data_IF_910205556948
#
_entry.id   IF_910205556948
#
_cell.length_a   1.000
_cell.length_b   1.000
_cell.length_c   1.000
_cell.angle_alpha   90.00
_cell.angle_beta   90.00
_cell.angle_gamma   90.00
#
_symmetry.space_group_name_H-M   'P 1'
#
loop_
_entity.id
_entity.type
_entity.pdbx_description
1 polymer ?
#
# COMPACT_ATOMS: atom_id res chain seq x y z
N UNK A 1 -17.74 27.74 9.99
CA UNK A 1 -16.61 27.45 11.53
C UNK A 1 -15.59 26.49 11.28
N UNK A 2 -14.48 26.34 11.60
CA UNK A 2 -13.52 25.60 11.75
C UNK A 2 -13.37 24.62 12.99
N UNK A 3 -13.73 23.72 12.89
CA UNK A 3 -14.16 22.52 13.62
C UNK A 3 -12.58 22.46 14.14
N UNK A 4 -12.30 22.71 15.57
CA UNK A 4 -11.48 21.74 16.35
C UNK A 4 -11.14 20.21 16.93
N UNK A 5 -10.58 19.49 16.06
CA UNK A 5 -10.01 18.30 16.38
C UNK A 5 -9.39 18.09 17.36
N UNK A 6 -9.63 17.19 18.57
CA UNK A 6 -8.55 16.95 19.43
C UNK A 6 -7.48 16.68 18.90
N UNK A 7 -6.09 17.20 19.85
CA UNK A 7 -4.70 16.66 19.51
C UNK A 7 -4.30 15.08 19.33
N UNK A 8 -5.16 14.47 20.13
CA UNK A 8 -5.06 13.19 20.14
C UNK A 8 -5.80 11.98 18.32
N UNK A 9 -6.81 13.00 18.35
CA UNK A 9 -7.70 12.57 17.03
C UNK A 9 -6.35 12.78 15.92
N UNK A 10 -6.01 13.86 15.53
CA UNK A 10 -4.62 14.29 14.48
C UNK A 10 -3.94 13.10 15.06
N UNK A 11 -3.24 12.86 16.34
CA UNK A 11 -2.16 12.36 15.93
C UNK A 11 -2.41 11.00 15.55
N UNK A 12 -3.12 10.30 16.48
CA UNK A 12 -4.23 8.89 15.69
C UNK A 12 -3.94 9.02 14.47
N UNK A 13 -5.11 9.73 13.70
CA UNK A 13 -5.14 10.21 12.01
C UNK A 13 -3.24 10.11 10.79
N UNK A 14 -2.57 11.41 11.80
CA UNK A 14 -0.78 10.59 11.33
C UNK A 14 -0.88 9.30 11.54
N UNK A 15 -0.85 8.71 12.88
CA UNK A 15 -0.36 7.62 13.05
C UNK A 15 -0.75 6.28 11.80
N UNK A 16 -1.84 6.20 11.83
CA UNK A 16 -2.69 5.42 10.99
C UNK A 16 -2.35 5.81 9.50
N UNK A 17 -2.16 6.69 8.96
CA UNK A 17 -2.37 7.34 7.37
C UNK A 17 -1.52 7.76 6.97
N UNK A 18 0.02 7.33 8.06
CA UNK A 18 1.72 8.10 7.92
C UNK A 18 1.83 9.17 6.97
N UNK A 19 1.30 9.84 7.65
CA UNK A 19 1.64 11.35 6.97
C UNK A 19 1.59 12.11 5.51
N UNK A 20 0.57 10.48 4.93
CA UNK A 20 0.35 10.42 3.65
C UNK A 20 -1.03 11.76 3.22
N UNK A 21 -0.69 13.00 2.48
CA UNK A 21 -1.04 13.62 2.26
C UNK A 21 -2.96 13.34 1.78
N UNK A 22 -2.57 12.97 0.79
CA UNK A 22 -4.17 11.80 0.05
C UNK A 22 -5.32 11.67 1.01
N UNK A 23 -4.27 10.54 2.19
CA UNK A 23 -5.19 9.91 3.27
C UNK A 23 -5.46 11.18 4.31
N UNK A 24 -4.93 12.32 4.35
CA UNK A 24 -5.28 12.86 5.37
C UNK A 24 -6.42 13.96 4.86
N UNK A 25 -6.22 14.26 4.10
CA UNK A 25 -7.35 14.96 3.00
C UNK A 25 -8.96 14.19 3.43
N UNK A 26 -8.72 12.95 2.59
CA UNK A 26 -9.64 12.13 2.97
C UNK A 26 -10.66 12.00 4.63
N UNK A 27 -9.41 11.99 5.31
CA UNK A 27 -9.81 11.98 7.13
C UNK A 27 -10.34 13.28 7.38
N UNK A 28 -9.86 14.58 7.02
CA UNK A 28 -10.20 16.41 6.97
C UNK A 28 -11.95 16.36 6.69
N UNK A 29 -11.77 15.60 5.68
CA UNK A 29 -13.52 15.66 5.00
C UNK A 29 -14.08 14.93 5.74
N UNK A 30 -13.99 13.91 6.21
CA UNK A 30 -14.48 13.29 6.72
C UNK A 30 -15.05 13.40 8.65
N UNK A 31 -13.87 14.41 9.17
CA UNK A 31 -13.72 14.88 10.54
C UNK A 31 -14.71 16.07 10.07
N UNK A 32 -15.27 16.80 9.41
CA UNK A 32 -16.62 17.76 8.98
C UNK A 32 -17.89 17.37 9.51
N UNK A 33 -18.35 15.85 9.04
CA UNK A 33 -19.13 15.73 8.64
C UNK A 33 -19.97 14.44 10.22
N UNK A 34 -18.68 14.04 10.86
CA UNK A 34 -18.74 13.06 12.03
C UNK A 34 -18.01 13.61 13.20
N UNK A 35 -18.49 12.75 14.50
CA UNK A 35 -17.28 12.80 15.34
C UNK A 35 -15.99 11.54 15.32
N UNK A 36 -15.17 12.63 15.54
CA UNK A 36 -13.43 12.34 15.22
C UNK A 36 -13.16 11.05 14.85
N UNK A 37 -13.66 9.91 15.70
CA UNK A 37 -13.63 8.56 16.23
C UNK A 37 -14.01 7.54 14.61
N UNK A 38 -15.16 8.10 14.26
CA UNK A 38 -16.09 7.60 13.45
C UNK A 38 -15.51 7.66 11.92
N UNK A 39 -15.18 9.30 12.32
CA UNK A 39 -14.44 9.65 10.93
C UNK A 39 -13.23 8.98 10.38
N UNK A 40 -12.13 9.25 11.31
CA UNK A 40 -10.77 8.29 11.33
C UNK A 40 -11.28 6.42 10.86
N UNK A 41 -12.12 5.89 11.15
CA UNK A 41 -12.22 4.58 11.23
C UNK A 41 -13.21 4.52 9.72
N UNK A 42 -14.16 5.46 9.09
CA UNK A 42 -14.22 5.58 7.61
C UNK A 42 -13.01 5.90 7.03
N UNK A 43 -12.44 6.84 7.49
CA UNK A 43 -11.10 6.59 5.93
C UNK A 43 -10.01 6.22 5.74
N UNK A 44 -9.85 5.04 7.13
CA UNK A 44 -8.69 4.00 7.21
C UNK A 44 -9.79 2.72 5.88
N UNK A 45 -11.06 2.92 6.26
CA UNK A 45 -11.59 2.04 5.44
C UNK A 45 -11.67 2.41 3.96
N UNK A 46 -12.37 3.58 3.76
CA UNK A 46 -12.69 4.53 2.12
C UNK A 46 -10.87 4.18 1.71
N UNK A 47 -10.11 4.53 2.54
CA UNK A 47 -8.52 4.61 2.27
C UNK A 47 -8.12 3.35 1.56
N UNK A 48 -8.31 1.80 2.29
CA UNK A 48 -7.90 1.03 1.94
C UNK A 48 -8.57 0.34 0.72
N UNK A 49 -9.69 0.81 0.96
CA UNK A 49 -10.77 0.27 -0.72
C UNK A 49 -10.33 1.36 -1.85
N UNK A 50 -9.48 2.27 -1.69
CA UNK A 50 -8.98 3.25 -3.01
C UNK A 50 -7.55 2.51 -3.29
N UNK A 51 -6.74 2.20 -2.10
CA UNK A 51 -5.41 1.87 -2.51
C UNK A 51 -5.89 0.20 -3.36
N UNK A 52 -7.34 -0.32 -2.72
CA UNK A 52 -7.04 -1.91 -3.81
C UNK A 52 -7.52 -1.22 -5.04
N UNK A 53 -8.28 -0.10 -4.96
CA UNK A 53 -8.86 -0.02 -6.74
C UNK A 53 -7.85 0.44 -7.41
N UNK A 54 -7.04 1.30 -7.29
CA UNK A 54 -5.93 1.82 -7.65
C UNK A 54 -4.52 0.53 -8.05
N UNK A 55 -4.48 -0.71 -7.22
CA UNK A 55 -3.79 -2.03 -7.17
C UNK A 55 -4.91 -2.77 -8.14
N UNK A 56 -6.04 -2.75 -8.83
CA UNK A 56 -6.72 -3.51 -9.45
C UNK A 56 -6.69 -2.88 -11.11
N UNK A 57 -6.84 -1.63 -11.22
CA UNK A 57 -6.14 -0.91 -11.78
C UNK A 57 -4.93 -1.04 -12.78
N UNK A 58 -3.88 -0.97 -11.56
CA UNK A 58 -2.93 -1.19 -12.33
C UNK A 58 -2.58 -2.73 -12.70
N UNK A 59 -2.85 -3.53 -12.32
CA UNK A 59 -2.95 -5.24 -12.51
C UNK A 59 -3.41 -5.11 -13.65
N UNK A 60 -4.87 -4.50 -14.06
CA UNK A 60 -5.59 -5.19 -15.18
C UNK A 60 -5.38 -4.77 -16.41
N UNK A 61 -4.23 -3.76 -16.59
CA UNK A 61 -3.37 -3.23 -17.53
C UNK A 61 -2.22 -4.43 -17.75
N UNK A 62 -1.89 -5.56 -16.82
CA UNK A 62 -0.73 -5.98 -17.18
C UNK A 62 -1.15 -7.84 -16.49
N UNK A 63 -2.17 -8.03 -16.75
CA UNK A 63 -2.80 -9.35 -16.73
C UNK A 63 -1.67 -10.54 -16.56
N UNK A 64 -0.82 -10.82 -17.60
CA UNK A 64 0.03 -12.00 -17.57
C UNK A 64 1.28 -12.28 -16.64
N UNK A 65 1.34 -10.30 -16.04
CA UNK A 65 1.90 -10.75 -14.71
C UNK A 65 1.43 -10.66 -13.43
N UNK A 66 0.14 -10.24 -13.76
CA UNK A 66 -0.78 -10.04 -12.35
C UNK A 66 0.30 -10.48 -11.17
N UNK A 67 -0.19 -12.74 -11.24
CA UNK A 67 0.33 -13.16 -10.53
C UNK A 67 1.34 -12.79 -9.88
N UNK A 68 2.64 -12.15 -10.82
CA UNK A 68 4.07 -12.08 -10.40
C UNK A 68 3.93 -10.82 -9.45
N UNK A 69 3.32 -9.48 -9.84
CA UNK A 69 3.07 -8.58 -9.07
C UNK A 69 2.85 -8.98 -8.25
N UNK A 70 1.28 -9.28 -7.55
CA UNK A 70 0.54 -9.67 -6.39
C UNK A 70 1.63 -10.35 -5.19
N UNK A 71 2.27 -11.69 -5.99
CA UNK A 71 3.38 -12.16 -4.87
C UNK A 71 4.09 -11.34 -4.59
N UNK A 72 4.84 -10.26 -5.54
CA UNK A 72 5.78 -9.39 -5.09
C UNK A 72 5.74 -8.18 -3.76
N UNK A 73 4.29 -8.05 -3.99
CA UNK A 73 3.87 -6.83 -3.36
C UNK A 73 3.54 -7.31 -1.94
N UNK A 74 2.82 -8.39 -1.98
CA UNK A 74 2.88 -9.33 -0.88
C UNK A 74 3.46 -9.99 0.46
N UNK A 75 4.82 -10.20 -0.38
CA UNK A 75 6.39 -10.01 0.63
C UNK A 75 6.36 -9.03 0.68
N UNK A 76 6.33 -7.73 0.22
CA UNK A 76 6.82 -6.27 1.04
C UNK A 76 5.93 -6.38 1.40
N UNK A 77 4.52 -6.32 1.94
CA UNK A 77 3.41 -6.36 2.55
C UNK A 77 4.29 -6.86 3.63
N UNK A 78 4.26 -7.84 4.33
CA UNK A 78 5.16 -8.89 5.19
C UNK A 78 5.88 -7.97 5.54
N UNK A 79 7.25 -7.16 5.23
CA UNK A 79 8.17 -6.45 5.41
C UNK A 79 9.14 -6.12 4.57
N UNK A 80 10.13 -5.40 4.72
CA UNK A 80 10.55 -4.44 3.76
C UNK A 80 12.19 -5.48 3.75
N UNK A 81 12.16 -5.75 2.24
CA UNK A 81 13.65 -6.56 1.92
C UNK A 81 14.55 -6.40 0.88
N UNK A 82 15.67 -6.76 0.64
CA UNK A 82 16.71 -6.47 -0.17
C UNK A 82 16.69 -6.97 -1.48
N UNK A 83 16.79 -6.28 -2.75
CA UNK A 83 16.56 -6.99 -4.14
C UNK A 83 16.25 -8.84 -4.32
N UNK A 84 18.01 -9.52 -3.39
CA UNK A 84 18.18 -10.85 -3.62
C UNK A 84 17.16 -11.39 -3.04
N UNK A 85 16.88 -11.19 -2.05
CA UNK A 85 15.90 -11.76 -0.67
C UNK A 85 14.60 -11.62 -1.32
N UNK A 86 14.36 -10.61 -1.95
CA UNK A 86 13.04 -10.63 -2.69
C UNK A 86 12.93 -11.12 -3.73
N UNK A 87 13.70 -11.59 -4.58
CA UNK A 87 13.59 -12.17 -5.53
C UNK A 87 13.66 -13.55 -5.48
N UNK A 88 14.57 -14.43 -4.33
CA UNK A 88 14.81 -15.46 -4.22
C UNK A 88 13.15 -16.10 -3.27
N UNK A 89 12.57 -15.32 -2.59
CA UNK A 89 11.47 -15.05 -2.15
C UNK A 89 9.81 -16.24 -2.89
N UNK A 90 10.15 -14.32 -4.11
CA UNK A 90 9.20 -14.71 -5.19
C UNK A 90 9.21 -15.80 -6.15
N UNK A 91 10.63 -16.13 -6.14
CA UNK A 91 10.93 -17.58 -6.90
C UNK A 91 10.47 -18.80 -6.43
N UNK A 92 10.37 -19.06 -4.77
CA UNK A 92 9.97 -19.76 -4.24
C UNK A 92 8.79 -19.96 -4.14
N UNK A 93 7.95 -18.95 -3.95
CA UNK A 93 6.38 -18.82 -3.71
C UNK A 93 6.04 -19.10 -5.13
N UNK A 94 6.15 -18.83 -6.30
CA UNK A 94 5.87 -19.08 -7.60
C UNK A 94 6.31 -20.45 -8.15
N UNK A 95 7.28 -20.66 -7.69
CA UNK A 95 7.77 -22.27 -8.35
C UNK A 95 8.64 -22.05 -9.57
N UNK A 96 8.86 -20.82 -9.54
CA UNK A 96 9.73 -20.29 -10.92
C UNK A 96 10.79 -19.71 -11.05
N UNK A 97 11.87 -19.86 -12.35
CA UNK A 97 12.57 -18.66 -12.39
C UNK A 97 12.23 -17.80 -13.28
N UNK A 98 12.72 -16.48 -12.19
CA UNK A 98 12.52 -15.01 -13.28
C UNK A 98 13.98 -14.48 -13.60
N UNK A 99 14.06 -13.70 -14.77
CA UNK A 99 15.42 -13.09 -15.22
C UNK A 99 15.47 -12.00 -14.25
N UNK A 100 16.59 -11.58 -14.21
CA UNK A 100 17.31 -10.38 -13.41
C UNK A 100 16.84 -9.26 -13.95
N UNK A 101 16.84 -9.22 -15.27
CA UNK A 101 16.24 -7.90 -15.88
C UNK A 101 14.73 -7.47 -15.95
N UNK A 102 13.81 -8.88 -16.20
CA UNK A 102 12.37 -8.90 -15.54
C UNK A 102 12.19 -8.58 -14.43
N UNK A 103 12.64 -9.34 -13.20
CA UNK A 103 12.35 -8.93 -11.88
C UNK A 103 12.92 -7.60 -11.68
N UNK A 104 13.88 -6.87 -11.97
CA UNK A 104 14.37 -5.46 -11.74
C UNK A 104 12.96 -4.80 -12.81
N UNK A 105 12.53 -5.31 -13.77
CA UNK A 105 11.60 -4.29 -14.49
C UNK A 105 10.50 -4.71 -13.41
N UNK A 106 9.55 -5.42 -12.63
CA UNK A 106 8.89 -5.59 -11.99
C UNK A 106 8.36 -4.46 -10.94
N UNK A 107 10.28 -4.33 -10.37
CA UNK A 107 10.43 -3.68 -8.87
C UNK A 107 10.35 -1.78 -9.72
N UNK A 108 10.91 -1.87 -10.97
CA UNK A 108 11.21 0.16 -11.81
C UNK A 108 9.87 0.10 -11.88
N UNK A 109 8.66 -0.91 -12.44
CA UNK A 109 7.05 -0.36 -12.46
C UNK A 109 6.32 -0.65 -11.11
N UNK A 110 6.84 -1.26 -9.95
CA UNK A 110 5.80 -0.76 -8.55
C UNK A 110 6.22 0.56 -8.08
N UNK A 111 7.78 1.12 -8.36
CA UNK A 111 8.42 2.29 -7.97
C UNK A 111 7.88 3.51 -8.56
N UNK A 112 7.42 3.12 -10.00
CA UNK A 112 6.88 4.09 -10.76
C UNK A 112 5.85 4.48 -10.82
N UNK A 113 4.86 3.63 -9.99
CA UNK A 113 3.65 3.88 -9.56
C UNK A 113 3.50 3.99 -7.87
N UNK A 114 4.68 4.26 -7.06
CA UNK A 114 4.73 4.50 -5.90
C UNK A 114 3.96 3.47 -5.01
N UNK A 115 3.60 1.84 -5.45
CA UNK A 115 3.47 1.45 -4.45
C UNK A 115 4.79 0.69 -3.47
N UNK A 116 5.76 1.27 -4.10
CA UNK A 116 7.16 0.37 -3.62
C UNK A 116 8.02 1.49 -3.05
N UNK A 117 8.82 1.68 -2.90
CA UNK A 117 10.16 3.00 -2.39
C UNK A 117 10.83 2.21 -2.18
N UNK A 118 12.78 2.68 -2.35
CA UNK A 118 13.83 2.33 -2.05
C UNK A 118 13.96 3.46 -1.14
N UNK A 119 14.67 2.71 0.19
CA UNK A 119 15.38 3.21 1.49
C UNK A 119 16.96 2.75 1.00
N UNK A 120 18.20 3.18 0.27
CA UNK A 120 19.23 2.45 1.08
C UNK A 120 19.44 1.88 -0.30
N UNK A 121 19.16 0.27 0.25
CA UNK A 121 19.48 -0.50 -0.66
C UNK A 121 18.28 -1.93 -0.65
N UNK A 122 17.11 -1.56 0.13
CA UNK A 122 15.62 -2.09 1.00
C UNK A 122 14.87 -1.40 -0.11
N UNK A 123 13.74 -2.54 -0.46
CA UNK A 123 12.28 -2.21 -0.88
C UNK A 123 11.85 -2.43 0.34
N UNK A 124 10.77 -1.15 0.12
CA UNK A 124 9.24 -1.25 1.28
C UNK A 124 8.00 -0.88 0.75
N UNK A 125 7.39 -0.86 1.00
CA UNK A 125 5.97 -0.28 0.65
C UNK A 125 5.43 0.32 1.63
N UNK A 126 5.97 1.99 1.07
CA UNK A 126 5.34 3.10 1.69
C UNK A 126 3.66 3.46 2.37
N UNK A 127 3.15 2.84 1.48
CA UNK A 127 1.58 3.06 1.88
C UNK A 127 1.15 2.18 3.07
N UNK A 128 0.44 2.31 3.83
CA UNK A 128 0.15 1.42 4.92
C UNK A 128 -1.09 0.84 4.63
N UNK A 129 -2.23 1.98 4.16
CA UNK A 129 -3.33 0.98 3.32
C UNK A 129 -3.49 0.55 2.43
N UNK A 130 -2.45 0.26 1.17
CA UNK A 130 -2.21 -0.54 0.55
C UNK A 130 -1.83 -2.06 1.03
N UNK A 131 -0.79 -1.65 2.30
CA UNK A 131 -0.14 -2.73 2.82
C UNK A 131 -1.49 -3.54 3.66
N UNK A 132 -2.30 -2.63 4.52
CA UNK A 132 -3.73 -2.92 5.09
C UNK A 132 -4.64 -3.80 4.17
N UNK A 133 -4.64 -3.67 2.62
CA UNK A 133 -5.45 -4.20 1.38
C UNK A 133 -4.85 -5.42 1.36
N UNK A 134 -3.73 -5.69 1.49
CA UNK A 134 -2.44 -6.76 0.83
C UNK A 134 -2.89 -7.71 2.08
N UNK A 135 -2.62 -7.50 3.51
CA UNK A 135 -2.58 -8.06 4.78
C UNK A 135 -4.56 -8.64 4.92
N UNK A 136 -4.68 -7.61 5.15
CA UNK A 136 -6.34 -7.90 5.09
C UNK A 136 -6.93 -8.81 3.54
N UNK A 137 -6.80 -9.76 3.79
CA UNK A 137 -7.70 -10.34 2.19
C UNK A 137 -9.32 -10.47 2.32
N UNK A 138 -9.29 -9.24 1.47
CA UNK A 138 -10.36 -8.89 1.46
C UNK A 138 -11.65 -10.06 1.06
N UNK A 139 -12.13 -10.43 1.84
CA UNK A 139 -13.37 -11.44 1.80
C UNK A 139 -14.46 -11.31 0.67
N UNK A 140 -14.16 -11.76 -0.34
CA UNK A 140 -15.82 -11.53 -1.29
C UNK A 140 -16.21 -13.12 -1.71
#
# INVERSE_FOLDING_TARGET
AGKSLPEDAIRKAVAELDGIVGWLAIFGNSALGSEPANALADSVTKGTLLAHSELQSFLGARRSAEKRYLTLLRLLAGGPMRWSVLKREMQAVLNERIADSQFSNYLKSLVAYGFVAVVGNIYEMPDPLLRRALRGGISN
#
